data_IF_555164640023
#
_entry.id   IF_555164640023
#
_cell.length_a   1.000
_cell.length_b   1.000
_cell.length_c   1.000
_cell.angle_alpha   90.00
_cell.angle_beta   90.00
_cell.angle_gamma   90.00
#
_symmetry.space_group_name_H-M   'P 1'
#
loop_
_entity.id
_entity.type
_entity.pdbx_description
1 polymer ?
#
# COMPACT_ATOMS: atom_id res chain seq x y z
N UNK A 1 -30.61 -37.00 38.64
CA UNK A 1 -29.61 -35.46 38.53
C UNK A 1 -29.00 -35.62 37.67
N UNK A 2 -29.71 -34.99 36.78
CA UNK A 2 -28.26 -34.93 35.23
C UNK A 2 -28.59 -33.64 35.03
N UNK A 3 -27.19 -32.98 35.13
CA UNK A 3 -26.39 -31.83 34.87
C UNK A 3 -26.67 -31.57 33.56
N UNK A 4 -27.23 -30.73 32.98
CA UNK A 4 -27.54 -29.74 31.47
C UNK A 4 -25.74 -28.92 31.51
N UNK A 5 -24.96 -29.64 30.36
CA UNK A 5 -24.23 -28.75 30.19
C UNK A 5 -24.82 -27.67 28.85
N UNK A 6 -24.27 -26.52 29.17
CA UNK A 6 -24.39 -25.51 28.27
C UNK A 6 -23.60 -25.47 27.65
N UNK A 7 -23.65 -25.54 26.44
CA UNK A 7 -22.74 -25.01 25.06
C UNK A 7 -22.98 -23.85 25.01
N UNK A 8 -21.59 -23.09 25.01
CA UNK A 8 -21.59 -21.48 24.89
C UNK A 8 -21.53 -21.34 23.48
N UNK A 9 -22.94 -21.00 22.69
CA UNK A 9 -22.96 -20.76 21.22
C UNK A 9 -21.39 -19.88 20.65
N UNK A 10 -21.31 -20.55 19.49
CA UNK A 10 -20.34 -19.78 18.59
C UNK A 10 -20.42 -18.24 18.11
N UNK A 11 -20.28 -17.70 18.42
CA UNK A 11 -20.29 -16.18 18.03
C UNK A 11 -19.51 -16.04 16.47
N UNK A 12 -20.93 -15.84 15.77
CA UNK A 12 -21.08 -16.16 14.25
C UNK A 12 -20.48 -14.27 13.72
N UNK A 13 -18.91 -14.04 13.73
CA UNK A 13 -18.41 -13.34 13.64
C UNK A 13 -18.24 -12.74 12.02
N UNK A 14 -19.00 -12.95 11.15
CA UNK A 14 -18.95 -13.29 10.05
C UNK A 14 -19.76 -11.32 9.15
N UNK A 15 -20.25 -10.50 10.10
CA UNK A 15 -20.46 -9.16 9.84
C UNK A 15 -19.44 -8.00 9.55
N UNK A 16 -18.43 -8.76 10.12
CA UNK A 16 -16.85 -7.64 10.15
C UNK A 16 -15.87 -7.74 9.36
N UNK A 17 -15.93 -9.33 8.69
CA UNK A 17 -15.05 -9.49 7.67
C UNK A 17 -15.42 -8.86 6.05
N UNK A 18 -16.26 -8.67 5.92
CA UNK A 18 -16.75 -8.07 4.79
C UNK A 18 -16.50 -7.07 4.44
N UNK A 19 -16.20 -5.87 5.33
CA UNK A 19 -16.14 -4.41 5.18
C UNK A 19 -14.28 -4.09 4.93
N UNK A 20 -13.81 -5.35 5.26
CA UNK A 20 -12.12 -5.17 5.93
C UNK A 20 -11.79 -5.62 4.02
N UNK A 21 -10.52 -4.99 3.66
CA UNK A 21 -9.94 -4.79 2.27
C UNK A 21 -8.75 -5.54 2.37
N UNK A 22 -8.50 -5.28 3.54
CA UNK A 22 -6.83 -6.22 4.46
C UNK A 22 -6.79 -6.39 5.79
N UNK A 23 -6.39 -8.04 6.28
CA UNK A 23 -6.60 -8.04 7.57
C UNK A 23 -5.08 -8.86 7.95
N UNK A 24 -4.86 -8.58 8.95
CA UNK A 24 -3.39 -9.72 9.64
C UNK A 24 -3.86 -9.81 10.83
N UNK A 25 -2.84 -11.13 11.38
CA UNK A 25 -3.16 -11.48 12.65
C UNK A 25 -2.14 -12.18 13.07
N UNK A 26 -0.85 -11.48 13.97
CA UNK A 26 0.72 -11.98 14.39
C UNK A 26 1.29 -12.26 13.09
N UNK A 27 1.40 -11.45 12.18
CA UNK A 27 1.91 -11.45 10.63
C UNK A 27 3.62 -11.40 11.08
N UNK A 28 4.32 -12.43 10.84
CA UNK A 28 5.54 -12.28 11.13
C UNK A 28 6.16 -12.89 9.77
N UNK A 29 7.95 -11.94 9.79
CA UNK A 29 8.91 -12.44 8.80
C UNK A 29 10.23 -12.50 9.21
N UNK A 30 10.80 -13.68 9.45
CA UNK A 30 12.29 -14.03 9.88
C UNK A 30 12.66 -14.33 8.82
N UNK A 31 14.15 -13.91 8.55
CA UNK A 31 15.23 -14.29 7.40
C UNK A 31 16.47 -15.33 8.16
N UNK A 32 16.16 -15.39 9.00
CA UNK A 32 16.90 -16.74 9.99
C UNK A 32 17.77 -15.69 10.92
N UNK A 33 17.73 -14.63 11.92
CA UNK A 33 17.92 -14.31 12.29
C UNK A 33 17.80 -12.78 12.07
N UNK A 34 17.39 -12.22 11.48
CA UNK A 34 16.80 -10.62 10.99
C UNK A 34 15.20 -10.77 11.25
N UNK A 35 14.51 -9.98 11.97
CA UNK A 35 13.15 -10.26 12.09
C UNK A 35 12.71 -8.67 11.55
N UNK A 36 12.08 -9.11 9.99
CA UNK A 36 11.83 -7.66 9.66
C UNK A 36 10.43 -7.13 9.55
N UNK A 37 9.44 -7.98 10.26
CA UNK A 37 8.28 -8.30 10.54
C UNK A 37 7.93 -8.76 11.83
N UNK A 38 7.49 -8.07 13.03
CA UNK A 38 7.25 -9.19 14.01
C UNK A 38 5.65 -8.69 14.75
N UNK A 39 4.83 -9.80 14.74
CA UNK A 39 3.58 -9.73 15.18
C UNK A 39 3.03 -8.21 14.60
N UNK A 40 2.64 -8.64 12.88
CA UNK A 40 1.76 -7.13 12.78
C UNK A 40 0.27 -7.64 12.62
N UNK A 41 -0.68 -7.07 13.51
CA UNK A 41 -1.91 -6.75 13.25
C UNK A 41 -2.44 -5.58 12.48
N UNK A 42 -3.03 -5.39 11.64
CA UNK A 42 -3.75 -4.72 10.65
C UNK A 42 -5.13 -5.00 10.36
N UNK A 43 -5.76 -3.80 10.32
CA UNK A 43 -7.23 -3.98 9.83
C UNK A 43 -7.06 -2.68 8.76
N UNK A 44 -7.64 -2.52 7.38
CA UNK A 44 -7.84 -1.56 6.39
C UNK A 44 -9.13 -2.03 5.98
N UNK A 45 -9.92 -0.76 6.35
CA UNK A 45 -11.43 -0.98 5.61
C UNK A 45 -11.51 -0.86 3.94
N UNK A 46 -12.58 -1.11 3.04
CA UNK A 46 -12.29 -1.09 1.75
C UNK A 46 -12.59 0.68 1.18
N UNK A 47 -12.23 0.60 0.21
CA UNK A 47 -12.02 2.40 -0.39
C UNK A 47 -11.33 3.34 0.15
N UNK A 48 -10.71 2.68 0.94
CA UNK A 48 -9.03 3.63 1.80
C UNK A 48 -8.53 3.79 1.33
N UNK A 49 -7.64 4.92 1.56
CA UNK A 49 -6.43 5.22 1.48
C UNK A 49 -5.35 4.87 2.66
N UNK A 50 -4.73 4.08 3.03
CA UNK A 50 -3.96 3.65 4.30
C UNK A 50 -2.47 4.20 3.76
N UNK A 51 -1.75 4.72 4.68
CA UNK A 51 -0.66 5.21 4.61
C UNK A 51 -0.03 4.44 5.03
N UNK A 52 1.00 3.69 5.59
CA UNK A 52 2.46 2.71 5.86
C UNK A 52 3.44 3.42 5.89
N UNK A 53 3.45 4.14 6.70
CA UNK A 53 5.28 4.93 7.09
C UNK A 53 6.13 4.24 7.63
N UNK A 54 7.26 4.63 7.47
CA UNK A 54 8.15 4.12 8.60
C UNK A 54 9.35 4.38 7.72
N UNK A 55 11.07 4.38 8.31
CA UNK A 55 12.51 4.51 7.94
C UNK A 55 12.16 3.60 6.99
N UNK A 56 13.59 3.66 6.62
CA UNK A 56 13.92 2.56 5.45
C UNK A 56 14.53 1.25 6.37
N UNK A 57 14.08 0.18 6.13
CA UNK A 57 14.30 -0.95 6.94
C UNK A 57 13.56 -1.43 8.12
N UNK A 58 12.24 -0.83 7.95
CA UNK A 58 11.27 -0.81 9.14
C UNK A 58 10.16 -2.01 8.87
N UNK A 59 10.39 -2.61 7.65
CA UNK A 59 9.63 -3.61 7.32
C UNK A 59 8.87 -3.59 6.15
N UNK A 60 8.19 -2.37 5.51
CA UNK A 60 7.10 -2.04 4.84
C UNK A 60 7.18 -2.87 3.32
N UNK A 61 8.54 -2.80 2.52
CA UNK A 61 8.17 -3.50 1.68
C UNK A 61 8.15 -4.86 1.67
N UNK A 62 8.54 -5.49 3.27
CA UNK A 62 8.38 -7.13 3.45
C UNK A 62 6.90 -6.98 3.57
N UNK A 63 6.14 -6.42 4.51
CA UNK A 63 4.81 -6.75 4.28
C UNK A 63 4.09 -6.51 3.59
N UNK A 64 4.29 -5.73 2.44
CA UNK A 64 3.68 -5.91 0.81
C UNK A 64 3.57 -6.91 0.06
N UNK A 65 5.17 -7.21 0.28
CA UNK A 65 5.35 -8.86 -0.28
C UNK A 65 4.72 -9.90 0.06
N UNK A 66 4.51 -10.04 1.65
CA UNK A 66 3.57 -10.81 2.05
C UNK A 66 2.44 -10.98 1.86
N UNK A 67 1.66 -9.44 1.73
CA UNK A 67 0.36 -8.91 1.60
C UNK A 67 0.10 -9.37 0.05
N UNK A 68 1.11 -9.45 -0.83
CA UNK A 68 0.90 -9.70 -2.30
C UNK A 68 1.14 -10.89 -2.97
N UNK A 69 1.15 -11.78 -1.50
CA UNK A 69 1.65 -12.93 -1.99
C UNK A 69 2.70 -13.53 -2.44
N UNK A 70 3.78 -12.55 -2.33
CA UNK A 70 5.08 -12.54 -2.98
C UNK A 70 6.49 -13.12 -2.36
N UNK A 71 5.75 -13.05 -1.11
CA UNK A 71 6.61 -13.89 -0.03
C UNK A 71 5.53 -14.53 0.74
N UNK A 72 5.91 -16.06 0.95
CA UNK A 72 5.42 -16.28 2.49
C UNK A 72 5.94 -15.99 4.20
N UNK A 73 5.24 -15.52 5.12
CA UNK A 73 5.09 -15.34 6.00
C UNK A 73 6.17 -16.35 7.08
N UNK A 74 6.44 -16.26 7.69
CA UNK A 74 7.29 -16.63 8.90
C UNK A 74 6.38 -17.61 9.80
N UNK A 75 5.64 -16.64 9.93
CA UNK A 75 3.83 -16.91 10.91
C UNK A 75 3.11 -15.79 11.12
N UNK A 76 2.01 -16.00 11.47
CA UNK A 76 1.11 -15.84 11.35
C UNK A 76 -0.14 -15.65 10.09
N UNK A 77 -1.05 -14.73 9.43
CA UNK A 77 -2.14 -14.91 9.16
C UNK A 77 -2.18 -13.56 8.25
N UNK A 78 -3.14 -13.71 7.22
CA UNK A 78 -3.36 -12.55 6.61
C UNK A 78 -4.28 -12.75 5.62
N UNK A 79 -5.11 -11.62 5.23
CA UNK A 79 -6.75 -11.94 4.11
C UNK A 79 -6.37 -10.59 3.47
N UNK A 80 -6.52 -10.77 2.11
CA UNK A 80 -6.65 -9.20 1.39
C UNK A 80 -7.82 -9.77 0.24
N UNK A 81 -8.74 -8.61 -0.27
CA UNK A 81 -9.99 -8.54 -0.64
C UNK A 81 -10.61 -10.06 -0.02
N UNK A 82 -10.52 -10.74 0.72
CA UNK A 82 -11.08 -11.75 1.53
C UNK A 82 -10.51 -13.13 1.20
N UNK A 83 -9.73 -13.15 0.10
CA UNK A 83 -8.96 -14.16 0.14
C UNK A 83 -7.49 -14.06 0.75
N UNK A 84 -6.78 -15.60 1.57
CA UNK A 84 -5.48 -15.56 2.07
C UNK A 84 -4.24 -15.17 1.61
N UNK A 85 -3.82 -14.55 2.03
CA UNK A 85 -1.92 -13.84 1.56
C UNK A 85 -1.47 -15.20 1.22
N UNK A 86 -1.63 -17.01 1.31
CA UNK A 86 -1.04 -17.89 1.22
C UNK A 86 -1.84 -18.52 0.12
N UNK A 87 -3.00 -17.84 -0.72
CA UNK A 87 -3.25 -18.85 -1.72
C UNK A 87 -3.45 -17.11 -2.76
N UNK A 88 -1.84 -17.28 -3.56
CA UNK A 88 -1.79 -16.23 -4.37
C UNK A 88 -2.79 -16.58 -5.87
N UNK A 89 -3.26 -17.84 -5.89
CA UNK A 89 -4.30 -18.21 -7.33
C UNK A 89 -5.65 -16.88 -6.62
N UNK A 90 -5.90 -17.24 -6.16
CA UNK A 90 -7.54 -16.52 -5.51
C UNK A 90 -7.26 -15.09 -5.24
N UNK A 91 -5.60 -14.73 -4.65
CA UNK A 91 -5.69 -12.92 -4.35
C UNK A 91 -5.12 -12.47 -5.80
N UNK A 92 -4.95 -12.72 -6.77
CA UNK A 92 -4.13 -12.05 -7.70
C UNK A 92 -4.92 -11.44 -8.75
N UNK A 93 -6.13 -11.81 -9.15
CA UNK A 93 -7.11 -11.06 -9.43
C UNK A 93 -7.74 -9.60 -8.89
N UNK A 94 -7.49 -9.64 -7.79
CA UNK A 94 -8.46 -9.06 -6.47
C UNK A 94 -7.07 -7.74 -6.09
N UNK A 95 -5.89 -8.12 -6.74
CA UNK A 95 -4.80 -6.91 -6.50
C UNK A 95 -3.77 -6.96 -7.64
N UNK A 96 -3.43 -5.24 -7.36
CA UNK A 96 -2.84 -4.61 -8.19
C UNK A 96 -1.22 -4.48 -7.32
N UNK A 97 -0.27 -4.25 -7.79
CA UNK A 97 1.13 -4.32 -7.16
C UNK A 97 1.89 -3.15 -7.82
N UNK A 98 2.35 -2.04 -7.66
CA UNK A 98 3.63 -1.22 -8.08
C UNK A 98 5.06 -1.35 -6.87
N UNK A 99 5.53 -2.10 -6.86
CA UNK A 99 7.45 -1.97 -6.77
C UNK A 99 7.51 -1.05 -6.80
N UNK A 100 8.85 0.16 -5.86
CA UNK A 100 9.43 0.40 -6.21
C UNK A 100 10.15 0.63 -7.49
N UNK A 101 10.70 -0.14 -8.15
CA UNK A 101 11.30 -0.44 -9.32
C UNK A 101 10.43 -1.23 -9.87
N UNK A 102 9.59 -0.12 -11.01
CA UNK A 102 8.40 -1.69 -11.22
C UNK A 102 8.78 -2.92 -12.36
N UNK A 103 8.42 -3.49 -12.03
CA UNK A 103 9.33 -4.63 -13.22
C UNK A 103 8.80 -4.58 -14.86
N UNK A 104 9.45 -4.17 -15.74
CA UNK A 104 8.86 -3.34 -17.04
C UNK A 104 10.26 -4.04 -17.85
N UNK A 105 9.77 -4.16 -19.10
CA UNK A 105 10.94 -4.75 -20.30
C UNK A 105 11.47 -3.55 -20.51
N UNK A 106 12.84 -3.37 -20.51
CA UNK A 106 13.32 -2.24 -21.50
C UNK A 106 13.25 -2.17 -22.98
N UNK A 107 12.97 -3.47 -23.73
CA UNK A 107 13.15 -3.49 -24.82
C UNK A 107 11.41 -3.40 -26.05
N UNK A 108 10.63 -3.30 -24.96
CA UNK A 108 8.92 -3.35 -25.05
C UNK A 108 9.28 -1.39 -25.00
N UNK A 109 7.55 -1.52 -26.22
CA UNK A 109 7.20 -0.07 -25.76
C UNK A 109 6.28 -0.15 -24.92
N UNK A 110 5.67 1.02 -24.14
CA UNK A 110 4.20 0.86 -23.10
C UNK A 110 3.46 0.19 -23.28
N UNK A 111 2.84 0.19 -24.66
CA UNK A 111 1.85 -0.71 -25.57
C UNK A 111 1.77 -2.08 -25.30
N UNK A 112 2.83 -2.57 -25.93
CA UNK A 112 3.55 -3.83 -25.67
C UNK A 112 3.92 -3.93 -24.51
N UNK A 113 3.75 -3.77 -23.58
CA UNK A 113 4.04 -3.91 -21.74
C UNK A 113 2.69 -4.04 -21.09
N UNK A 114 1.78 -3.51 -21.61
CA UNK A 114 0.52 -3.21 -21.07
C UNK A 114 -0.10 -4.67 -21.43
N UNK A 115 -0.40 -4.85 -22.99
CA UNK A 115 -0.85 -6.02 -24.01
C UNK A 115 -0.14 -7.38 -23.22
N UNK A 116 0.71 -7.38 -23.24
CA UNK A 116 1.70 -8.53 -22.29
C UNK A 116 1.28 -9.05 -20.71
N UNK A 117 0.85 -7.92 -20.15
CA UNK A 117 0.69 -7.95 -18.66
C UNK A 117 -0.81 -8.10 -19.05
N UNK A 118 -1.79 -7.39 -19.96
CA UNK A 118 -3.31 -7.70 -19.61
C UNK A 118 -3.30 -9.37 -20.31
N UNK A 119 -2.39 -9.82 -21.38
CA UNK A 119 -2.76 -10.87 -21.59
C UNK A 119 -2.41 -12.23 -20.43
N UNK A 120 -1.28 -11.70 -19.78
CA UNK A 120 -0.66 -12.64 -18.38
C UNK A 120 -2.07 -12.65 -17.41
N UNK A 121 -2.84 -11.33 -17.38
CA UNK A 121 -4.29 -11.94 -16.38
C UNK A 121 -5.52 -12.36 -17.19
N UNK A 122 -5.64 -13.00 -18.47
CA UNK A 122 -6.51 -13.43 -19.00
C UNK A 122 -7.14 -12.06 -19.32
N UNK A 123 -7.14 -11.37 -19.55
CA UNK A 123 -7.95 -10.27 -20.24
C UNK A 123 -8.38 -10.62 -21.64
N UNK A 124 -9.84 -9.59 -22.04
CA UNK A 124 -10.19 -9.83 -23.39
C UNK A 124 -9.34 -8.72 -24.30
N UNK A 125 -9.38 -9.43 -25.40
CA UNK A 125 -8.63 -8.35 -26.31
C UNK A 125 -8.42 -6.81 -26.54
N UNK A 126 -10.21 -7.15 -26.07
CA UNK A 126 -10.89 -5.71 -27.03
C UNK A 126 -11.11 -4.45 -25.52
N UNK A 127 -10.77 -5.24 -24.44
CA UNK A 127 -10.82 -4.70 -22.81
C UNK A 127 -9.55 -3.89 -23.14
N UNK A 128 -8.52 -5.08 -22.99
CA UNK A 128 -6.55 -4.67 -23.12
C UNK A 128 -6.96 -3.56 -23.74
N UNK A 129 -7.50 -2.89 -25.22
CA UNK A 129 -6.57 -2.28 -26.32
C UNK A 129 -7.56 -1.27 -25.41
N UNK A 130 -8.80 -1.26 -24.66
CA UNK A 130 -9.95 0.42 -24.13
C UNK A 130 -9.26 0.53 -23.13
N UNK A 131 -8.66 -0.28 -22.67
CA UNK A 131 -7.84 0.23 -21.02
C UNK A 131 -6.56 1.40 -21.06
N UNK A 132 -5.81 0.41 -22.14
CA UNK A 132 -4.66 1.05 -22.76
C UNK A 132 -4.69 2.18 -23.08
N UNK A 133 -5.38 2.35 -23.75
CA UNK A 133 -5.85 3.93 -24.51
C UNK A 133 -5.92 4.87 -23.37
N UNK A 134 -7.23 4.54 -22.90
CA UNK A 134 -7.17 5.79 -21.42
C UNK A 134 -6.60 5.72 -20.36
N UNK A 135 -5.86 4.64 -20.43
CA UNK A 135 -4.73 4.97 -19.15
C UNK A 135 -3.45 5.28 -19.89
N UNK A 136 -3.33 5.76 -20.87
CA UNK A 136 -2.16 5.99 -21.07
C UNK A 136 -2.43 7.59 -21.58
N UNK A 137 -3.55 7.91 -22.43
CA UNK A 137 -3.88 9.22 -22.12
C UNK A 137 -4.17 9.94 -20.50
N UNK A 138 -4.75 9.20 -19.65
CA UNK A 138 -4.54 9.95 -18.30
C UNK A 138 -3.62 9.94 -18.11
N UNK A 139 -2.31 9.00 -17.92
CA UNK A 139 -0.82 9.55 -18.01
C UNK A 139 0.02 10.59 -18.41
N UNK A 140 -0.75 10.82 -19.62
CA UNK A 140 0.23 11.88 -20.65
C UNK A 140 1.22 11.26 -21.59
N UNK A 141 0.79 9.32 -21.05
CA UNK A 141 1.84 8.58 -22.24
C UNK A 141 1.24 8.20 -23.68
N UNK A 142 0.29 8.68 -24.53
CA UNK A 142 -0.07 8.26 -25.22
C UNK A 142 0.72 8.56 -26.55
N UNK A 143 1.13 9.68 -26.76
CA UNK A 143 2.62 10.15 -27.75
C UNK A 143 3.50 9.44 -27.57
N UNK A 144 4.31 8.98 -26.24
CA UNK A 144 5.53 7.83 -26.59
C UNK A 144 5.05 6.87 -26.24
N UNK A 145 3.85 6.21 -26.38
CA UNK A 145 3.50 4.54 -26.07
C UNK A 145 4.07 3.63 -26.98
N UNK A 146 4.44 4.21 -28.33
CA UNK A 146 5.24 3.63 -29.01
C UNK A 146 6.65 3.12 -29.12
N UNK A 147 7.40 4.51 -28.62
CA UNK A 147 8.68 3.96 -28.39
C UNK A 147 8.83 3.31 -27.35
N UNK A 148 10.28 3.10 -27.42
CA UNK A 148 10.91 1.67 -26.23
C UNK A 148 11.19 2.55 -24.86
N UNK A 149 10.85 1.49 -24.19
CA UNK A 149 10.62 1.83 -22.38
C UNK A 149 12.34 2.22 -22.45
N UNK A 150 13.25 1.83 -22.88
CA UNK A 150 14.60 1.96 -22.55
C UNK A 150 14.88 3.32 -23.01
N UNK A 151 13.85 4.24 -23.20
CA UNK A 151 14.46 5.88 -23.61
C UNK A 151 13.17 6.41 -22.84
N UNK A 152 12.38 5.76 -21.68
CA UNK A 152 11.56 6.28 -21.16
C UNK A 152 12.51 6.53 -19.85
N UNK A 153 11.97 8.40 -19.73
CA UNK A 153 12.18 8.77 -17.64
C UNK A 153 11.86 7.80 -17.14
N UNK A 154 12.24 8.02 -15.31
CA UNK A 154 11.62 7.67 -14.48
C UNK A 154 10.51 7.42 -14.19
N UNK A 155 10.03 8.62 -14.55
CA UNK A 155 8.54 8.76 -14.83
C UNK A 155 7.97 8.54 -15.01
N UNK A 156 8.21 8.47 -16.42
CA UNK A 156 7.37 7.50 -17.82
C UNK A 156 7.33 6.24 -17.01
N UNK A 157 8.50 5.26 -16.74
CA UNK A 157 8.67 4.25 -16.18
C UNK A 157 7.58 3.72 -15.18
N UNK A 158 7.62 4.98 -14.12
CA UNK A 158 6.33 4.85 -12.71
C UNK A 158 5.22 4.88 -13.44
N UNK A 159 4.81 5.90 -14.12
CA UNK A 159 3.59 5.36 -14.50
C UNK A 159 2.95 4.56 -15.50
N UNK A 160 4.18 4.03 -16.24
CA UNK A 160 3.71 2.42 -17.28
C UNK A 160 3.32 1.36 -16.01
N UNK A 161 4.08 1.45 -14.61
CA UNK A 161 4.46 0.41 -13.82
C UNK A 161 3.02 0.49 -12.89
N UNK A 162 2.32 1.97 -12.63
CA UNK A 162 1.11 2.18 -12.62
C UNK A 162 0.08 1.70 -12.98
N UNK A 163 -0.23 1.92 -14.48
CA UNK A 163 -1.03 1.72 -15.45
C UNK A 163 -1.05 -0.10 -15.53
N UNK A 164 -0.19 -0.49 -15.34
CA UNK A 164 -0.09 -2.12 -15.08
C UNK A 164 -0.33 -2.70 -14.12
N UNK A 165 -0.47 -1.61 -12.73
CA UNK A 165 -0.87 -2.25 -11.75
C UNK A 165 -2.53 -2.43 -11.41
N UNK A 166 -2.81 -1.16 -12.15
CA UNK A 166 -4.41 -0.93 -11.98
C UNK A 166 -5.49 -0.96 -13.05
N UNK A 167 -4.99 -1.69 -14.53
CA UNK A 167 -5.53 -1.62 -15.64
C UNK A 167 -6.32 -2.94 -15.29
N UNK A 168 -6.79 -4.04 -15.02
CA UNK A 168 -7.33 -5.12 -14.66
C UNK A 168 -8.29 -4.59 -13.43
N UNK A 169 -8.24 -3.38 -12.81
CA UNK A 169 -9.28 -3.29 -11.87
C UNK A 169 -9.42 -3.40 -10.79
N UNK A 170 -8.37 -3.87 -10.02
CA UNK A 170 -8.25 -4.51 -8.54
C UNK A 170 -9.11 -3.99 -7.69
N UNK A 171 -9.20 -4.85 -6.94
CA UNK A 171 -9.57 -4.69 -5.52
C UNK A 171 -8.94 -3.95 -4.51
N UNK A 172 -8.07 -4.07 -4.48
CA UNK A 172 -6.62 -3.38 -3.69
C UNK A 172 -5.27 -3.20 -4.24
N UNK A 173 -5.13 -1.75 -4.41
CA UNK A 173 -3.68 -1.91 -4.92
C UNK A 173 -3.02 -1.38 -3.94
N UNK A 174 -1.65 -1.93 -4.05
CA UNK A 174 -0.32 -1.99 -3.32
C UNK A 174 0.69 -0.84 -3.56
N UNK A 175 1.10 0.29 -3.77
CA UNK A 175 1.83 1.20 -3.92
C UNK A 175 3.65 1.52 -3.02
N UNK A 176 4.19 0.90 -3.46
CA UNK A 176 5.42 1.10 -2.76
C UNK A 176 6.52 1.96 -3.62
N UNK A 177 6.22 3.15 -2.52
CA UNK A 177 7.31 4.60 -2.75
C UNK A 177 6.76 5.17 -4.42
N UNK A 178 5.51 5.14 -4.19
CA UNK A 178 4.79 5.66 -5.88
C UNK A 178 5.57 6.85 -6.43
N UNK A 179 6.35 8.09 -5.55
CA UNK A 179 5.91 9.22 -5.94
C UNK A 179 7.98 9.85 -5.85
N UNK A 180 8.97 8.15 -5.23
CA UNK A 180 10.22 8.62 -5.32
C UNK A 180 10.66 8.48 -6.13
N UNK A 181 11.66 9.87 -6.41
CA UNK A 181 12.20 10.79 -7.59
C UNK A 181 11.63 10.95 -8.36
N UNK A 182 10.24 11.28 -9.13
CA UNK A 182 9.41 11.34 -9.80
C UNK A 182 9.41 13.56 -9.97
N UNK A 183 9.35 14.21 -10.42
CA UNK A 183 9.68 15.46 -11.02
C UNK A 183 8.16 16.04 -10.44
N UNK A 184 8.09 17.10 -10.28
CA UNK A 184 6.62 17.84 -9.44
C UNK A 184 5.22 17.18 -10.43
N UNK A 185 5.22 17.18 -11.40
CA UNK A 185 4.29 17.17 -12.26
C UNK A 185 3.97 15.48 -12.30
N UNK A 186 5.04 14.57 -12.38
CA UNK A 186 4.49 13.22 -12.46
C UNK A 186 3.81 12.71 -10.90
N UNK A 187 4.26 13.50 -10.22
CA UNK A 187 4.19 13.23 -8.91
C UNK A 187 2.63 13.43 -8.63
N UNK A 188 2.10 14.54 -9.24
CA UNK A 188 0.92 15.07 -9.07
C UNK A 188 0.17 14.31 -9.80
N UNK A 189 0.33 13.83 -10.58
CA UNK A 189 -0.69 12.65 -11.65
C UNK A 189 -0.62 11.77 -10.98
N UNK A 190 0.35 10.70 -10.35
CA UNK A 190 0.40 9.59 -9.62
C UNK A 190 -0.57 10.11 -8.17
N UNK A 191 -1.15 11.51 -7.55
CA UNK A 191 -1.47 11.36 -6.18
C UNK A 191 -2.69 11.37 -6.52
N UNK A 192 -3.41 11.99 -8.09
CA UNK A 192 -4.77 12.30 -8.43
C UNK A 192 -4.98 11.10 -8.63
N UNK A 193 -4.42 10.04 -9.27
CA UNK A 193 -4.88 8.59 -9.74
C UNK A 193 -5.12 7.96 -8.27
N UNK A 194 -4.19 8.07 -7.52
CA UNK A 194 -4.24 7.19 -6.02
C UNK A 194 -6.03 7.98 -5.05
N UNK A 195 -6.01 9.08 -5.51
CA UNK A 195 -7.40 10.01 -5.38
C UNK A 195 -8.58 9.52 -6.06
N UNK A 196 -8.56 9.03 -7.20
CA UNK A 196 -9.86 8.32 -7.87
C UNK A 196 -9.77 7.15 -7.52
N UNK A 197 -8.72 6.52 -7.67
CA UNK A 197 -8.99 5.07 -7.33
C UNK A 197 -9.94 4.77 -5.89
N UNK A 198 -9.39 5.37 -4.54
CA UNK A 198 -10.17 5.42 -3.79
C UNK A 198 -11.63 6.07 -3.96
N UNK A 199 -11.95 6.90 -4.57
CA UNK A 199 -13.37 7.46 -4.89
C UNK A 199 -14.58 6.35 -5.62
N UNK A 200 -13.14 5.27 -6.45
CA UNK A 200 -14.18 4.59 -7.38
C UNK A 200 -14.14 3.04 -6.35
N UNK A 201 -14.12 3.34 -4.89
CA UNK A 201 -14.31 1.89 -4.48
C UNK A 201 -12.64 1.01 -4.16
N UNK A 202 -11.55 1.45 -4.68
CA UNK A 202 -10.16 0.43 -4.77
C UNK A 202 -9.51 1.16 -3.60
N UNK A 203 -9.58 -0.31 -2.82
CA UNK A 203 -8.32 0.42 -1.50
C UNK A 203 -7.04 0.91 -2.49
N UNK A 204 -6.24 1.34 -1.60
CA UNK A 204 -4.95 2.14 -1.78
C UNK A 204 -4.21 2.07 -0.85
N UNK A 205 -2.86 0.73 -0.68
CA UNK A 205 -2.22 0.73 0.26
C UNK A 205 -1.09 1.40 -0.41
N UNK A 206 -0.44 2.62 0.87
CA UNK A 206 0.56 3.21 0.05
C UNK A 206 1.59 3.01 1.35
N UNK A 207 2.89 2.47 0.61
CA UNK A 207 4.36 2.38 1.56
C UNK A 207 4.60 3.69 1.35
N UNK A 208 5.43 4.51 2.36
CA UNK A 208 6.20 5.76 1.88
C UNK A 208 6.89 6.22 2.81
N UNK A 209 7.82 7.36 3.31
CA UNK A 209 8.59 7.80 4.17
C UNK A 209 8.56 9.16 3.88
N UNK A 210 7.60 9.80 3.08
CA UNK A 210 7.16 11.18 2.45
C UNK A 210 6.18 11.59 3.17
N UNK A 211 6.00 12.08 4.43
CA UNK A 211 4.97 12.57 5.06
C UNK A 211 3.90 13.56 4.85
N UNK A 212 4.83 14.29 3.60
CA UNK A 212 3.46 15.33 2.97
C UNK A 212 2.62 14.60 1.61
N UNK A 213 3.09 13.76 1.69
CA UNK A 213 1.91 12.74 0.66
C UNK A 213 1.31 12.19 1.40
N UNK A 214 1.31 11.50 2.95
CA UNK A 214 0.56 10.54 3.35
C UNK A 214 -0.79 11.64 4.37
N UNK A 215 0.01 12.71 4.40
CA UNK A 215 -0.89 14.14 4.95
C UNK A 215 -1.98 14.58 3.88
N UNK A 216 -1.52 14.35 2.69
CA UNK A 216 -2.77 14.86 1.54
C UNK A 216 -3.35 13.60 1.14
N UNK A 217 -3.33 12.66 1.32
CA UNK A 217 -4.17 11.55 0.41
C UNK A 217 -4.71 10.32 1.42
N UNK A 218 -4.03 9.95 2.62
CA UNK A 218 -4.18 9.21 3.75
C UNK A 218 -5.57 9.38 4.57
N UNK A 219 -6.59 8.90 4.38
CA UNK A 219 -7.31 8.37 5.62
C UNK A 219 -6.78 7.80 6.58
N UNK A 220 -6.27 6.89 6.44
CA UNK A 220 -5.57 6.30 7.52
C UNK A 220 -4.84 6.10 7.58
N UNK A 221 -3.51 6.10 8.86
CA UNK A 221 -1.90 5.84 8.61
C UNK A 221 -1.30 4.91 9.61
N UNK A 222 -0.68 4.00 9.53
CA UNK A 222 0.02 3.28 10.34
C UNK A 222 1.79 3.83 10.52
N UNK A 223 2.01 3.52 11.30
CA UNK A 223 3.58 3.87 11.48
C UNK A 223 4.62 2.50 12.00
N UNK A 224 5.16 2.01 10.98
CA UNK A 224 5.83 0.95 11.16
C UNK A 224 7.37 1.08 11.53
N UNK A 225 7.95 0.69 12.67
CA UNK A 225 9.32 0.78 13.43
C UNK A 225 9.85 -0.55 13.61
N UNK A 226 10.88 -0.76 13.45
CA UNK A 226 11.31 -1.88 14.16
C UNK A 226 10.84 -3.11 13.26
N UNK A 227 10.06 -3.22 12.54
CA UNK A 227 9.21 -4.72 12.21
C UNK A 227 7.70 -4.76 12.95
N UNK A 228 7.58 -3.31 13.73
CA UNK A 228 6.18 -3.22 14.50
C UNK A 228 5.74 -2.40 14.08
N UNK A 229 3.99 -2.44 14.09
CA UNK A 229 2.97 -1.31 13.91
C UNK A 229 2.92 -0.66 15.48
N UNK A 230 3.61 0.62 15.52
CA UNK A 230 4.01 1.41 16.83
C UNK A 230 2.64 2.75 17.20
N UNK A 231 2.30 2.85 16.23
CA UNK A 231 0.36 3.71 16.25
C UNK A 231 -0.36 3.71 14.68
N UNK A 232 -1.74 3.71 15.18
CA UNK A 232 -2.33 4.15 13.77
C UNK A 232 -3.31 4.53 14.17
N UNK A 233 -4.07 4.98 13.11
CA UNK A 233 -5.07 6.39 13.38
C UNK A 233 -5.13 6.86 12.05
N UNK A 234 -6.00 8.23 12.14
CA UNK A 234 -6.56 9.24 10.81
C UNK A 234 -5.35 10.05 11.23
N UNK A 235 -4.26 10.83 10.36
CA UNK A 235 -3.50 12.08 10.35
C UNK A 235 -3.83 12.77 11.40
N UNK A 236 -5.17 13.02 11.92
CA UNK A 236 -5.48 14.49 12.54
C UNK A 236 -5.35 13.64 13.76
N UNK A 237 -5.97 12.79 14.21
CA UNK A 237 -6.17 11.66 15.28
C UNK A 237 -4.67 12.09 15.69
N UNK A 238 -3.58 11.14 15.20
CA UNK A 238 -2.05 11.02 15.06
C UNK A 238 -1.79 12.69 15.76
N UNK A 239 -1.97 13.03 15.17
CA UNK A 239 -1.57 14.73 16.00
C UNK A 239 -1.98 15.70 16.91
N UNK A 240 -3.16 14.92 17.20
CA UNK A 240 -4.07 15.17 18.61
C UNK A 240 -3.12 14.43 19.83
N UNK A 241 -2.54 13.08 19.29
CA UNK A 241 -2.12 12.29 20.75
C UNK A 241 -0.79 13.19 21.03
N UNK A 242 -0.69 13.90 20.19
CA UNK A 242 0.88 14.58 20.58
C UNK A 242 0.57 15.94 21.55
N UNK A 243 0.81 15.82 22.87
CA UNK A 243 0.47 16.37 24.01
C UNK A 243 1.08 18.55 23.52
N UNK A 244 2.09 18.66 22.30
CA UNK A 244 2.12 19.56 22.04
C UNK A 244 1.35 20.20 21.17
N UNK A 245 0.50 21.69 21.53
CA UNK A 245 -0.31 22.36 21.01
C UNK A 245 -0.54 22.25 19.40
N UNK A 246 -1.69 23.26 18.74
CA UNK A 246 -2.56 23.22 17.86
C UNK A 246 -1.71 23.46 16.52
N UNK A 247 -0.03 23.37 16.54
CA UNK A 247 0.36 23.46 15.55
C UNK A 247 1.74 22.08 15.54
N UNK A 248 1.06 20.07 15.90
CA UNK A 248 1.52 19.39 15.76
C UNK A 248 1.31 18.92 14.58
N UNK A 249 2.79 18.50 13.68
CA UNK A 249 2.76 18.26 12.43
C UNK A 249 2.77 16.38 12.28
N UNK A 250 2.90 15.51 11.17
CA UNK A 250 3.14 14.02 11.43
C UNK A 250 4.35 13.70 11.46
N UNK A 251 5.12 15.12 10.86
CA UNK A 251 6.16 14.33 10.95
C UNK A 251 7.03 14.90 12.89
N UNK A 252 6.35 15.29 13.49
CA UNK A 252 6.53 15.45 14.90
C UNK A 252 5.65 14.04 15.25
N UNK A 253 4.99 13.47 15.19
CA UNK A 253 4.28 12.26 15.33
C UNK A 253 5.39 10.81 15.24
N UNK A 254 6.15 11.14 13.94
CA UNK A 254 6.89 10.13 13.44
C UNK A 254 8.18 10.21 14.34
N UNK A 255 8.42 11.39 14.32
CA UNK A 255 9.67 11.26 15.25
C UNK A 255 9.42 10.79 16.52
N UNK A 256 9.06 11.45 17.22
CA UNK A 256 8.29 10.78 18.39
C UNK A 256 8.41 9.18 18.68
N UNK A 257 7.41 8.84 17.87
CA UNK A 257 7.48 7.19 17.84
C UNK A 257 8.67 6.27 17.20
N UNK A 258 9.46 6.96 16.58
CA UNK A 258 10.88 6.69 16.17
C UNK A 258 11.50 6.62 16.45
N UNK A 259 12.08 7.32 17.41
CA UNK A 259 13.02 8.04 18.14
C UNK A 259 13.16 6.98 19.39
N UNK A 260 14.54 6.53 19.98
CA UNK A 260 14.45 5.92 21.15
C UNK A 260 14.82 6.65 22.36
N UNK A 261 14.80 7.94 22.06
CA UNK A 261 15.09 9.25 23.38
C UNK A 261 14.00 9.56 23.52
N UNK A 262 13.57 10.30 24.48
CA UNK A 262 12.18 11.00 24.54
C UNK A 262 12.77 12.60 23.89
N UNK A 263 11.97 13.15 23.06
CA UNK A 263 12.10 14.41 22.58
C UNK A 263 11.94 15.29 23.02
N UNK A 264 13.22 16.20 23.52
CA UNK A 264 12.67 17.25 24.32
C UNK A 264 13.20 18.59 23.32
N UNK A 265 11.84 19.06 23.36
CA UNK A 265 11.61 20.44 22.27
C UNK A 265 12.69 21.30 23.22
N UNK A 266 13.25 21.67 22.02
CA UNK A 266 14.70 22.95 22.61
C UNK A 266 13.99 24.24 22.34
N UNK A 267 13.11 24.97 22.56
CA UNK A 267 12.20 26.00 23.49
C UNK A 267 12.13 26.12 24.75
N UNK A 268 13.17 25.29 25.38
CA UNK A 268 12.94 26.00 26.96
C UNK A 268 14.40 26.67 27.42
N UNK A 269 15.26 27.04 26.16
CA UNK A 269 16.22 27.91 26.80
C UNK A 269 16.35 29.02 26.47
N UNK A 270 15.91 30.33 26.98
CA UNK A 270 15.48 31.63 26.99
C UNK A 270 14.79 32.02 28.22
N UNK A 271 16.06 32.24 28.95
CA UNK A 271 15.94 32.98 30.21
C UNK A 271 17.54 33.59 30.76
#
# INVERSE_FOLDING_TARGET
>A
MTRNQSNPAAVNDHGTDDQLAISTDDLRKDYGGTIAVDGLDLTVDRGTIYGFLGPNGAGKSTTIRMLTALLPPSSGTGRVAGAPITDREALIDHIGYLPESPPIHDEFTAREQLEYHGGLRGMKPTEIESRIETLLDRFELAEDADDRIVTYSKGMRQKTGLIQAIMHQPDVVFLDEPTSGLDPRAARTVRETITDLAANDTTVFLSTHVLPVVEELATEVGILYDGQLVTEGTPTELKERLEAGEESSLEDVFLEVTTDEPYVSEDSEVE
#
